data_IF_530704434401
#
_entry.id   IF_530704434401
#
_cell.length_a   1.000
_cell.length_b   1.000
_cell.length_c   1.000
_cell.angle_alpha   90.00
_cell.angle_beta   90.00
_cell.angle_gamma   90.00
#
_symmetry.space_group_name_H-M   'P 1'
#
loop_
_entity.id
_entity.type
_entity.pdbx_description
1 polymer ?
#
# COMPACT_ATOMS: atom_id res chain seq x y z
N UNK A 1 -8.38 1.80 -7.62
CA UNK A 1 -7.38 1.48 -6.27
C UNK A 1 -6.89 2.73 -5.38
N UNK A 2 -7.83 3.73 -4.88
CA UNK A 2 -7.29 4.98 -4.49
C UNK A 2 -6.13 5.23 -3.61
N UNK A 3 -6.03 3.80 -3.06
CA UNK A 3 -4.34 4.10 -2.22
C UNK A 3 -3.38 3.07 -2.60
N UNK A 4 -3.40 2.99 -3.78
CA UNK A 4 -2.24 2.50 -4.76
C UNK A 4 -1.90 3.57 -6.44
N UNK A 5 -0.81 4.10 -6.13
CA UNK A 5 -0.39 5.08 -6.77
C UNK A 5 1.01 4.80 -7.23
N UNK A 6 1.45 3.75 -8.46
CA UNK A 6 2.78 3.53 -8.70
C UNK A 6 3.52 4.73 -8.70
N UNK A 7 3.01 5.37 -9.08
CA UNK A 7 3.51 6.81 -9.86
C UNK A 7 3.53 8.07 -8.94
N UNK A 8 3.98 7.78 -7.22
CA UNK A 8 3.98 8.28 -6.20
C UNK A 8 5.06 9.25 -6.43
N UNK A 9 5.46 10.59 -6.14
CA UNK A 9 6.42 10.95 -5.72
C UNK A 9 7.05 10.59 -4.28
N UNK A 10 7.90 10.30 -3.87
CA UNK A 10 7.82 10.61 -2.21
C UNK A 10 8.69 11.71 -1.77
N UNK A 11 8.21 12.37 -1.02
CA UNK A 11 9.00 13.58 -0.54
C UNK A 11 9.66 13.37 0.73
N UNK A 12 10.56 14.20 0.96
CA UNK A 12 11.36 14.29 2.08
C UNK A 12 10.68 14.17 3.57
N UNK A 13 9.45 14.11 3.56
CA UNK A 13 8.92 14.51 4.67
C UNK A 13 8.03 13.45 5.04
N UNK A 14 7.92 12.37 3.82
CA UNK A 14 7.29 11.37 4.21
C UNK A 14 7.80 10.41 5.58
N UNK A 15 6.92 9.51 6.08
CA UNK A 15 6.99 8.51 6.36
C UNK A 15 6.82 7.23 5.98
N UNK A 16 7.94 6.27 5.35
CA UNK A 16 8.00 5.52 4.53
C UNK A 16 7.80 3.77 5.43
N UNK A 17 7.07 3.37 5.35
CA UNK A 17 6.85 1.52 5.99
C UNK A 17 6.90 0.71 4.61
N UNK A 18 7.67 -0.46 5.36
CA UNK A 18 7.70 -1.21 4.37
C UNK A 18 7.30 -3.02 5.34
N UNK A 19 6.31 -3.43 4.34
CA UNK A 19 5.67 -4.56 4.81
C UNK A 19 5.23 -5.79 4.22
N UNK A 20 6.03 -6.82 4.46
CA UNK A 20 5.52 -8.29 3.99
C UNK A 20 3.80 -8.65 4.17
N UNK A 21 3.47 -8.20 2.90
CA UNK A 21 2.16 -8.58 2.97
C UNK A 21 1.63 -10.20 2.59
N UNK A 22 0.82 -11.37 3.21
CA UNK A 22 0.52 -11.90 2.54
C UNK A 22 -0.92 -11.81 2.50
N UNK A 23 -1.44 -11.72 1.29
CA UNK A 23 -2.68 -12.00 0.96
C UNK A 23 -3.52 -12.67 0.84
N UNK A 24 -4.76 -12.70 1.14
CA UNK A 24 -5.64 -13.60 1.19
C UNK A 24 -5.75 -14.98 -0.68
N UNK A 25 -6.13 -15.83 -0.82
CA UNK A 25 -6.21 -16.28 -2.08
C UNK A 25 -7.46 -16.03 -2.61
N UNK A 26 -6.72 -15.36 -3.61
CA UNK A 26 -7.38 -14.55 -4.89
C UNK A 26 -7.83 -13.05 -4.53
N UNK A 27 -7.19 -12.26 -3.78
CA UNK A 27 -7.16 -10.91 -3.03
C UNK A 27 -5.57 -10.96 -3.70
N UNK A 28 -5.64 -9.31 -5.00
CA UNK A 28 -4.39 -9.12 -5.79
C UNK A 28 -3.55 -8.21 -4.58
N UNK A 29 -2.25 -8.75 -5.35
CA UNK A 29 -1.25 -7.98 -4.36
C UNK A 29 -1.74 -6.26 -4.04
N UNK A 30 -1.54 -5.58 -5.04
CA UNK A 30 -1.95 -4.28 -5.11
C UNK A 30 -3.41 -3.94 -4.39
N UNK A 31 -4.01 -4.64 -4.26
CA UNK A 31 -5.42 -4.66 -3.24
C UNK A 31 -5.09 -4.53 -1.89
N UNK A 32 -4.09 -5.94 -1.17
CA UNK A 32 -4.21 -6.07 -0.03
C UNK A 32 -2.70 -5.10 0.24
N UNK A 33 -1.91 -4.32 -0.46
CA UNK A 33 -1.56 -3.23 -0.22
C UNK A 33 -1.80 -1.97 0.28
N UNK A 34 -3.02 -1.93 -0.68
CA UNK A 34 -3.69 -0.48 -1.09
C UNK A 34 -4.52 -0.91 0.62
N UNK A 35 -5.50 -1.74 0.93
CA UNK A 35 -5.88 -1.79 1.98
C UNK A 35 -5.12 -1.34 3.29
N UNK A 36 -3.63 -1.77 3.38
CA UNK A 36 -3.03 -1.65 4.57
C UNK A 36 -2.44 -0.49 4.21
N UNK A 37 -2.54 0.20 3.47
CA UNK A 37 -1.86 1.71 3.50
C UNK A 37 -3.39 2.71 3.60
N UNK A 38 -4.86 2.18 3.70
CA UNK A 38 -6.21 2.74 3.60
C UNK A 38 -6.33 2.72 5.39
N UNK A 39 -6.06 1.91 6.10
CA UNK A 39 -6.46 1.61 7.69
C UNK A 39 -5.39 2.27 8.67
N UNK A 40 -3.84 2.59 7.64
CA UNK A 40 -2.96 2.63 8.65
C UNK A 40 -2.38 4.12 8.83
N UNK A 41 -2.71 4.74 7.62
CA UNK A 41 -3.49 6.93 7.72
C UNK A 41 -4.02 7.52 8.29
#
# INVERSE_FOLDING_TARGET
LTYYTPEYETKDTDILAAFRVTPQLGVPPEEAGAAVAAESS
#
